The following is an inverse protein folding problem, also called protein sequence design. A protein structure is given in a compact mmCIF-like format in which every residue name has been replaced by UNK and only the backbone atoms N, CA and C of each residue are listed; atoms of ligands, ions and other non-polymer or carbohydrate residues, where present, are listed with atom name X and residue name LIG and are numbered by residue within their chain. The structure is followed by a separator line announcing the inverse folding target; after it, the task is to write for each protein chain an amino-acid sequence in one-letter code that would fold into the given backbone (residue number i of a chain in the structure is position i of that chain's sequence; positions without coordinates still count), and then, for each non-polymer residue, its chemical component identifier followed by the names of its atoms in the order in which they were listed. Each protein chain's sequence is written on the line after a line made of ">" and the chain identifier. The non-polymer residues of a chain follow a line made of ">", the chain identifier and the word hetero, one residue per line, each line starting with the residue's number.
data_IF_125197557556
#
_entry.id   IF_125197557556
#
_cell.length_a   1.000
_cell.length_b   1.000
_cell.length_c   1.000
_cell.angle_alpha   90.00
_cell.angle_beta   90.00
_cell.angle_gamma   90.00
#
_symmetry.space_group_name_H-M   'P 1'
#
loop_
_entity.id
_entity.type
_entity.pdbx_description
1 polymer ?
#
# COMPACT_ATOMS: atom_id res chain seq x y z
N UNK A 1 41.56 -21.28 34.00
CA UNK A 1 41.24 -21.16 32.62
C UNK A 1 39.76 -21.67 32.62
N UNK A 2 39.08 -21.05 32.74
CA UNK A 2 38.08 -21.45 32.25
C UNK A 2 37.04 -20.16 30.62
N UNK A 3 37.11 -21.33 30.00
CA UNK A 3 36.68 -20.58 28.58
C UNK A 3 34.74 -20.73 28.88
N UNK A 4 34.56 -19.91 29.30
CA UNK A 4 32.53 -19.42 28.96
C UNK A 4 32.24 -18.63 27.82
N UNK A 5 32.39 -19.22 26.59
CA UNK A 5 31.84 -18.39 25.83
C UNK A 5 31.34 -19.42 24.52
N UNK A 6 29.87 -20.60 25.05
CA UNK A 6 29.37 -21.17 24.12
C UNK A 6 28.01 -19.96 23.67
N UNK A 7 28.41 -18.88 22.65
CA UNK A 7 27.80 -18.07 21.44
C UNK A 7 27.39 -19.39 20.34
N UNK A 8 26.90 -20.59 21.00
CA UNK A 8 26.36 -21.15 19.88
C UNK A 8 25.19 -20.32 18.81
N UNK A 9 25.21 -20.25 17.63
CA UNK A 9 24.45 -20.01 16.49
C UNK A 9 23.38 -20.70 16.67
N UNK A 10 22.08 -20.12 17.08
CA UNK A 10 21.10 -21.71 16.89
C UNK A 10 20.94 -21.62 14.99
N UNK A 11 21.11 -22.93 14.95
CA UNK A 11 20.67 -23.53 13.94
C UNK A 11 19.30 -23.19 13.01
N UNK A 12 19.17 -23.21 12.14
CA UNK A 12 18.23 -23.14 11.15
C UNK A 12 17.13 -24.40 11.60
N UNK A 13 15.88 -23.45 11.90
CA UNK A 13 14.77 -24.49 12.99
C UNK A 13 13.91 -24.64 11.88
N UNK A 14 13.79 -25.95 11.02
CA UNK A 14 12.83 -25.67 10.12
C UNK A 14 11.21 -25.84 10.51
N UNK A 15 10.94 -26.36 11.68
CA UNK A 15 9.70 -26.98 12.63
C UNK A 15 8.97 -25.13 12.95
N UNK A 16 10.12 -24.35 13.28
CA UNK A 16 9.74 -22.94 14.02
C UNK A 16 9.17 -21.99 12.23
N UNK A 17 10.31 -22.39 11.46
CA UNK A 17 9.88 -21.99 10.23
C UNK A 17 8.79 -22.01 9.70
N UNK A 18 8.61 -23.43 9.98
CA UNK A 18 6.90 -24.11 9.18
C UNK A 18 5.81 -23.37 9.81
N UNK A 19 5.62 -23.79 11.30
CA UNK A 19 4.88 -23.21 12.34
C UNK A 19 4.67 -21.37 11.78
N UNK A 20 5.64 -20.53 11.82
CA UNK A 20 5.58 -19.45 11.16
C UNK A 20 5.08 -18.83 9.59
N UNK A 21 5.23 -19.81 9.22
CA UNK A 21 4.64 -19.93 7.73
C UNK A 21 3.30 -20.08 7.78
N UNK A 22 2.53 -21.02 8.41
CA UNK A 22 1.26 -21.51 8.70
C UNK A 22 0.44 -20.64 9.10
N UNK A 23 1.41 -19.71 10.53
CA UNK A 23 0.25 -18.89 11.30
C UNK A 23 0.31 -17.30 10.00
N UNK A 24 1.44 -17.16 9.47
CA UNK A 24 1.04 -15.89 7.91
C UNK A 24 0.37 -16.83 7.44
N UNK A 25 0.19 -17.50 6.83
CA UNK A 25 -0.99 -17.94 5.63
C UNK A 25 -2.38 -17.42 6.43
N UNK A 26 -2.46 -18.27 7.94
CA UNK A 26 -3.68 -18.19 8.51
C UNK A 26 -4.12 -16.75 8.08
N UNK A 27 -3.24 -15.41 9.23
CA UNK A 27 -3.71 -14.08 8.89
C UNK A 27 -3.53 -13.51 7.51
N UNK A 28 -2.89 -13.85 6.41
CA UNK A 28 -3.32 -13.37 5.35
C UNK A 28 -4.42 -13.63 4.79
N UNK A 29 -4.98 -14.63 4.91
CA UNK A 29 -6.59 -15.05 4.77
C UNK A 29 -7.48 -14.53 5.41
N UNK A 30 -7.72 -14.03 6.79
CA UNK A 30 -7.91 -13.40 7.75
C UNK A 30 -7.91 -11.72 6.97
N UNK A 31 -6.65 -11.31 6.40
CA UNK A 31 -6.82 -9.65 5.76
C UNK A 31 -7.43 -9.83 4.91
N UNK A 32 -7.36 -10.98 4.07
CA UNK A 32 -8.33 -10.55 2.23
C UNK A 32 -9.67 -10.91 2.61
N UNK A 33 -10.08 -11.62 3.89
CA UNK A 33 -11.66 -11.20 4.00
C UNK A 33 -11.78 -9.92 4.61
N UNK A 34 -11.13 -9.51 5.61
CA UNK A 34 -11.16 -7.86 5.69
C UNK A 34 -11.47 -7.01 4.63
N UNK A 35 -10.77 -7.17 3.86
CA UNK A 35 -10.39 -6.07 2.20
C UNK A 35 -11.17 -6.49 1.63
N UNK A 36 -11.64 -7.89 1.47
CA UNK A 36 -13.35 -8.72 0.40
C UNK A 36 -14.16 -7.30 0.92
N UNK A 37 -14.90 -7.73 2.22
CA UNK A 37 -15.32 -6.72 2.83
C UNK A 37 -15.84 -5.24 2.84
N UNK A 38 -14.28 -5.01 3.39
CA UNK A 38 -14.09 -3.45 2.82
C UNK A 38 -14.66 -2.65 1.26
N UNK A 39 -13.98 -3.67 0.70
CA UNK A 39 -14.53 -3.25 -1.02
C UNK A 39 -15.69 -3.33 -1.08
N UNK A 40 -16.79 -4.49 -0.27
CA UNK A 40 -17.86 -4.73 -1.01
C UNK A 40 -18.94 -3.43 -0.27
N UNK A 41 -18.30 -3.06 0.85
CA UNK A 41 -18.98 -1.33 1.45
C UNK A 41 -18.34 -0.03 0.40
N UNK A 42 -17.33 -0.36 0.11
CA UNK A 42 -17.19 0.96 -0.76
C UNK A 42 -17.23 0.66 -1.98
N UNK A 43 -17.83 -0.48 -2.34
CA UNK A 43 -18.90 -0.61 -4.05
C UNK A 43 -19.85 0.04 -3.93
N UNK A 44 -20.86 -0.39 -2.73
CA UNK A 44 -22.20 0.17 -2.19
C UNK A 44 -21.56 1.46 -1.82
N UNK A 45 -21.33 2.46 -1.16
CA UNK A 45 -20.97 3.54 -1.12
C UNK A 45 -20.58 4.44 -2.82
N UNK A 46 -20.03 3.69 -3.63
CA UNK A 46 -19.39 4.12 -4.80
C UNK A 46 -20.68 4.07 -5.91
N UNK A 47 -21.66 3.37 -5.76
CA UNK A 47 -23.22 3.40 -6.55
C UNK A 47 -23.71 4.38 -6.04
N UNK A 48 -24.19 4.71 -4.01
CA UNK A 48 -24.54 5.98 -4.05
C UNK A 48 -24.13 7.00 -4.94
N UNK A 49 -22.74 7.00 -4.36
CA UNK A 49 -22.74 8.59 -4.81
C UNK A 49 -22.68 8.92 -6.25
N UNK A 50 -22.73 8.20 -6.71
CA UNK A 50 -22.81 7.58 -8.62
C UNK A 50 -24.72 7.98 -8.86
N UNK A 51 -25.36 7.88 -7.99
CA UNK A 51 -26.89 8.09 -8.07
C UNK A 51 -27.17 9.33 -7.64
N UNK A 52 -25.93 10.40 -7.05
CA UNK A 52 -26.06 11.49 -6.74
C UNK A 52 -25.65 12.47 -7.41
N UNK A 53 -24.95 11.55 -8.70
CA UNK A 53 -24.05 12.89 -9.44
C UNK A 53 -23.08 13.32 -8.68
N UNK A 54 -22.60 12.73 -7.66
CA UNK A 54 -21.04 13.28 -7.56
C UNK A 54 -20.00 12.40 -7.74
N UNK A 55 -19.65 12.88 -9.00
CA UNK A 55 -18.47 12.01 -9.81
C UNK A 55 -16.78 12.34 -9.55
N UNK A 56 -17.05 13.42 -8.76
CA UNK A 56 -15.37 13.69 -8.26
C UNK A 56 -15.59 12.80 -6.74
N UNK A 57 -15.91 12.56 -6.27
CA UNK A 57 -16.13 12.14 -4.95
C UNK A 57 -16.13 10.04 -4.92
N UNK A 58 -16.44 9.92 -6.51
CA UNK A 58 -17.07 8.85 -6.41
C UNK A 58 -15.57 8.12 -7.30
N UNK A 59 -14.99 8.66 -8.16
CA UNK A 59 -13.60 8.50 -8.83
C UNK A 59 -12.51 8.65 -7.57
N UNK A 60 -12.39 9.67 -6.35
CA UNK A 60 -11.42 9.64 -5.12
C UNK A 60 -11.54 7.50 -4.74
N UNK A 61 -12.90 7.57 -4.63
CA UNK A 61 -13.15 6.64 -3.46
C UNK A 61 -12.96 5.26 -4.55
N UNK A 62 -13.18 5.48 -5.96
CA UNK A 62 -12.58 4.14 -6.79
C UNK A 62 -11.10 3.77 -6.50
N UNK A 63 -10.42 4.56 -6.64
CA UNK A 63 -8.82 4.11 -6.37
C UNK A 63 -8.60 3.61 -5.25
N UNK A 64 -9.15 3.89 -3.95
CA UNK A 64 -9.56 3.28 -2.82
C UNK A 64 -9.75 1.63 -2.91
N UNK A 65 -10.90 1.77 -3.72
CA UNK A 65 -11.27 -0.11 -3.64
C UNK A 65 -10.33 -0.39 -4.68
N UNK A 66 -9.80 0.16 -5.49
CA UNK A 66 -9.11 -0.83 -7.14
C UNK A 66 -8.30 -1.11 -6.31
N UNK A 67 -7.16 -0.52 -5.08
CA UNK A 67 -6.16 -0.60 -4.56
C UNK A 67 -6.34 -1.42 -3.51
N UNK A 68 -7.84 -1.49 -3.16
CA UNK A 68 -7.56 -2.77 -1.88
C UNK A 68 -7.53 -4.53 -2.87
N UNK A 69 -8.68 -4.18 -3.86
CA UNK A 69 -8.91 -5.40 -5.36
C UNK A 69 -7.48 -6.07 -5.39
N UNK A 70 -6.61 -5.07 -5.77
CA UNK A 70 -5.40 -5.28 -6.28
C UNK A 70 -4.17 -5.93 -5.05
N UNK A 71 -4.74 -5.68 -3.56
CA UNK A 71 -4.06 -6.06 -2.70
C UNK A 71 -4.65 -7.19 -2.54
N UNK A 72 -5.45 -7.48 -2.14
CA UNK A 72 -6.06 -8.58 -2.57
C UNK A 72 -5.50 -10.18 -3.26
N UNK A 73 -5.44 -9.54 -4.70
CA UNK A 73 -4.64 -10.85 -5.28
C UNK A 73 -3.41 -10.81 -4.93
N UNK A 74 -2.51 -9.52 -4.44
CA UNK A 74 -1.39 -9.63 -4.18
C UNK A 74 -1.37 -10.83 -2.75
N UNK A 75 -2.14 -10.84 -1.97
CA UNK A 75 -2.21 -11.49 -0.77
C UNK A 75 -2.05 -12.98 -1.32
N UNK A 76 -2.94 -13.38 -2.24
CA UNK A 76 -3.22 -14.66 -2.56
C UNK A 76 -1.84 -15.24 -3.12
N UNK A 77 -0.98 -14.66 -3.99
CA UNK A 77 0.09 -14.43 -4.75
C UNK A 77 1.19 -14.98 -3.09
N UNK A 78 1.04 -14.70 -2.75
CA UNK A 78 2.25 -14.22 -1.10
C UNK A 78 2.05 -15.66 -0.95
N UNK A 79 0.68 -15.94 -0.02
CA UNK A 79 0.19 -17.03 0.55
C UNK A 79 0.39 -18.45 -0.66
N UNK A 80 0.27 -18.54 -1.57
CA UNK A 80 0.98 -19.18 -2.45
C UNK A 80 2.47 -19.62 -2.42
N UNK A 81 3.46 -18.72 -2.37
CA UNK A 81 4.61 -18.72 -2.29
C UNK A 81 4.94 -19.29 -0.63
N UNK A 82 4.92 -18.76 0.40
CA UNK A 82 4.54 -19.36 1.78
C UNK A 82 4.19 -20.74 1.66
N UNK A 83 2.98 -21.35 1.42
CA UNK A 83 2.60 -22.55 1.17
C UNK A 83 3.73 -23.56 0.68
N UNK A 84 4.16 -23.24 -0.79
CA UNK A 84 5.31 -23.54 -1.47
C UNK A 84 6.46 -24.28 -0.82
N UNK A 85 7.03 -22.90 0.43
CA UNK A 85 7.79 -22.99 0.95
C UNK A 85 7.91 -23.55 2.15
N UNK A 86 6.90 -23.51 2.79
CA UNK A 86 5.92 -24.67 4.14
C UNK A 86 6.48 -26.26 3.62
N UNK A 87 6.05 -26.66 2.27
CA UNK A 87 6.10 -27.91 1.80
C UNK A 87 7.61 -28.27 1.29
N UNK A 88 8.40 -27.22 1.32
CA UNK A 88 9.71 -27.64 1.43
C UNK A 88 10.70 -27.18 1.75
N UNK A 89 10.02 -27.19 3.12
CA UNK A 89 11.50 -26.95 4.28
C UNK A 89 12.60 -27.75 4.66
N UNK A 90 12.26 -29.20 4.16
CA UNK A 90 13.53 -30.02 4.42
C UNK A 90 14.38 -29.74 3.82
N UNK A 91 14.21 -29.64 2.53
CA UNK A 91 14.91 -29.02 1.15
C UNK A 91 16.01 -28.00 1.29
N UNK A 92 15.27 -26.95 2.23
CA UNK A 92 16.01 -25.52 2.27
C UNK A 92 16.79 -26.40 3.85
N UNK A 93 16.77 -27.18 4.81
CA UNK A 93 17.35 -26.99 5.38
C UNK A 93 18.86 -27.86 4.68
N UNK A 94 18.32 -29.17 4.39
CA UNK A 94 19.63 -29.81 3.64
C UNK A 94 20.49 -29.27 2.50
N UNK A 95 19.86 -28.11 2.54
CA UNK A 95 20.95 -26.91 1.29
C UNK A 95 21.81 -26.16 2.07
N UNK A 96 23.28 -26.10 1.81
CA UNK A 96 23.52 -24.67 1.72
C UNK A 96 23.42 -23.50 2.10
N UNK A 97 23.19 -23.45 0.27
CA UNK A 97 22.87 -22.22 -0.39
C UNK A 97 21.57 -22.65 -0.57
N UNK A 98 20.82 -21.32 -1.33
CA UNK A 98 19.29 -21.26 -1.34
C UNK A 98 19.59 -22.22 -2.85
N UNK A 99 18.39 -23.13 -2.71
CA UNK A 99 17.58 -24.54 -3.77
C UNK A 99 17.55 -22.99 -5.11
N UNK A 100 17.82 -23.26 -5.79
CA UNK A 100 17.28 -22.57 -7.60
C UNK A 100 15.84 -22.83 -7.58
N UNK A 101 15.59 -23.86 -7.60
CA UNK A 101 13.77 -23.92 -7.94
C UNK A 101 12.86 -23.23 -6.20
N UNK A 102 13.50 -22.51 -5.23
CA UNK A 102 13.10 -22.29 -4.53
C UNK A 102 13.37 -20.31 -4.14
N UNK A 103 14.18 -20.31 -5.00
CA UNK A 103 14.61 -18.79 -5.14
C UNK A 103 14.11 -17.75 -5.23
N UNK A 104 12.93 -18.05 -6.38
CA UNK A 104 12.03 -17.18 -6.82
C UNK A 104 11.42 -16.99 -5.17
N UNK A 105 10.96 -18.11 -4.85
CA UNK A 105 9.58 -17.96 -3.44
C UNK A 105 10.09 -17.76 -2.80
N UNK A 106 11.18 -17.70 -2.03
CA UNK A 106 12.18 -17.02 -0.71
C UNK A 106 12.70 -15.50 -1.13
N UNK A 107 12.78 -15.32 -2.03
CA UNK A 107 12.92 -13.67 -2.26
C UNK A 107 11.49 -12.70 -2.33
N UNK A 108 10.95 -13.58 -3.13
CA UNK A 108 9.53 -12.80 -3.29
C UNK A 108 8.33 -12.63 -1.86
N UNK A 109 9.25 -13.78 -0.98
CA UNK A 109 8.67 -13.97 0.36
C UNK A 109 9.52 -12.17 1.35
N UNK A 110 10.88 -12.21 1.18
CA UNK A 110 11.62 -11.41 1.28
C UNK A 110 11.16 -9.77 0.81
N UNK A 111 10.95 -9.53 -0.63
CA UNK A 111 10.55 -8.29 -0.79
C UNK A 111 9.02 -8.17 -0.10
N UNK A 112 8.34 -9.15 -0.03
CA UNK A 112 7.02 -8.47 0.13
C UNK A 112 6.76 -8.56 2.13
N UNK A 113 7.89 -9.13 2.61
CA UNK A 113 7.92 -8.82 4.19
C UNK A 113 8.28 -7.29 4.84
N UNK A 114 9.17 -6.40 3.69
CA UNK A 114 8.93 -5.41 4.39
C UNK A 114 7.96 -4.58 3.66
N UNK A 115 6.94 -4.70 3.15
CA UNK A 115 5.80 -3.52 2.48
C UNK A 115 4.86 -4.32 3.28
N UNK A 116 4.69 -5.60 3.75
CA UNK A 116 3.69 -6.15 4.52
C UNK A 116 4.07 -5.82 6.32
N UNK A 117 4.79 -5.68 6.75
CA UNK A 117 5.29 -5.61 7.86
C UNK A 117 4.60 -5.36 9.07
N UNK A 118 4.02 -4.44 8.87
CA UNK A 118 2.75 -3.99 9.65
C UNK A 118 1.30 -4.92 10.19
N UNK A 119 1.32 -5.42 8.82
CA UNK A 119 -0.43 -6.13 8.59
C UNK A 119 0.28 -7.62 8.78
N UNK A 120 1.34 -8.78 8.76
CA UNK A 120 1.79 -9.53 8.68
C UNK A 120 3.11 -9.80 9.45
N UNK A 121 3.11 -9.18 10.76
CA UNK A 121 4.16 -9.94 11.56
C UNK A 121 4.96 -11.12 11.64
N UNK A 122 4.29 -12.10 11.27
CA UNK A 122 5.34 -13.27 11.07
C UNK A 122 5.95 -13.28 10.22
N UNK A 123 6.44 -12.88 8.76
CA UNK A 123 7.10 -12.31 8.09
C UNK A 123 8.43 -11.89 8.40
N UNK A 124 8.55 -11.03 9.46
CA UNK A 124 9.58 -10.60 10.11
C UNK A 124 9.82 -11.69 11.07
N UNK A 125 9.94 -12.65 11.63
CA UNK A 125 9.97 -13.97 12.26
C UNK A 125 10.43 -14.39 11.33
N UNK A 126 10.19 -14.94 9.80
CA UNK A 126 10.05 -15.91 9.02
C UNK A 126 12.06 -15.34 8.08
N UNK A 127 11.73 -13.98 8.36
CA UNK A 127 12.60 -13.13 7.77
C UNK A 127 14.09 -13.32 8.54
N UNK A 128 14.15 -13.37 9.63
CA UNK A 128 15.27 -13.60 11.04
C UNK A 128 15.62 -15.15 10.40
N UNK A 129 14.77 -15.82 10.40
CA UNK A 129 15.21 -16.76 10.16
C UNK A 129 16.09 -17.40 9.16
N UNK A 130 15.58 -16.81 7.93
CA UNK A 130 15.94 -16.93 6.80
C UNK A 130 17.70 -16.27 6.72
N UNK A 131 17.63 -14.98 7.49
CA UNK A 131 18.83 -14.37 7.33
C UNK A 131 19.91 -15.60 8.06
N UNK A 132 19.53 -15.79 9.43
CA UNK A 132 20.15 -17.25 10.04
C UNK A 132 20.61 -18.72 9.42
N UNK A 133 20.08 -18.50 8.06
CA UNK A 133 20.46 -19.70 7.28
C UNK A 133 21.18 -19.66 5.88
N UNK A 134 20.84 -18.42 5.51
CA UNK A 134 21.26 -18.11 3.72
C UNK A 134 22.42 -16.76 4.34
N UNK A 135 22.45 -16.23 5.46
CA UNK A 135 23.05 -14.52 5.56
C UNK A 135 21.92 -13.76 5.70
N UNK A 136 22.27 -12.66 6.32
CA UNK A 136 21.73 -11.22 6.20
C UNK A 136 21.35 -10.65 4.79
N UNK A 137 22.97 -10.94 3.85
CA UNK A 137 23.02 -10.42 2.43
C UNK A 137 22.03 -10.88 1.88
N UNK A 138 21.82 -12.02 1.51
CA UNK A 138 20.33 -12.85 1.11
C UNK A 138 19.35 -12.74 0.81
N UNK A 139 19.20 -11.81 2.47
CA UNK A 139 17.70 -11.29 3.18
C UNK A 139 17.53 -9.69 2.13
N UNK A 140 18.89 -8.95 2.14
CA UNK A 140 18.99 -7.70 1.66
C UNK A 140 18.73 -7.61 0.15
N UNK A 141 19.30 -8.38 -0.28
CA UNK A 141 18.94 -8.91 -1.71
C UNK A 141 17.59 -8.80 -2.40
N UNK A 142 16.82 -10.16 -1.82
CA UNK A 142 15.33 -10.04 -1.44
C UNK A 142 14.60 -8.95 -0.91
N UNK A 143 15.23 -8.28 -0.41
CA UNK A 143 13.96 -6.53 -0.32
C UNK A 143 14.29 -5.73 -1.18
N UNK A 144 15.52 -6.16 -1.95
CA UNK A 144 15.64 -4.96 -2.65
C UNK A 144 15.25 -5.13 -3.90
N UNK A 145 15.19 -6.67 -4.28
CA UNK A 145 14.96 -7.51 -5.62
C UNK A 145 16.31 -7.11 -6.60
N UNK A 146 17.31 -7.12 -5.68
CA UNK A 146 18.84 -6.65 -6.69
C UNK A 146 19.06 -7.50 -7.98
N UNK A 147 18.74 -8.70 -7.29
CA UNK A 147 18.83 -9.83 -8.28
C UNK A 147 17.83 -9.84 -9.63
N UNK A 148 16.56 -9.24 -9.59
CA UNK A 148 15.10 -9.01 -10.15
C UNK A 148 14.68 -10.90 -10.39
N UNK A 149 14.41 -11.66 -8.85
CA UNK A 149 14.27 -12.89 -8.98
C UNK A 149 13.35 -12.93 -8.40
N UNK A 150 12.60 -12.08 -7.62
CA UNK A 150 11.31 -11.57 -7.35
C UNK A 150 9.69 -11.85 -8.49
N UNK A 151 9.64 -12.46 -8.09
CA UNK A 151 8.09 -12.59 -9.11
C UNK A 151 7.00 -11.37 -9.60
N UNK A 152 7.70 -10.88 -10.93
CA UNK A 152 6.60 -9.69 -11.52
C UNK A 152 5.82 -9.48 -11.04
N UNK A 153 4.56 -10.69 -11.06
CA UNK A 153 2.99 -10.67 -10.39
C UNK A 153 2.81 -9.60 -9.29
N UNK A 154 3.64 -10.60 -8.15
CA UNK A 154 3.66 -9.93 -6.71
C UNK A 154 4.21 -8.58 -6.54
N UNK A 155 5.51 -8.08 -7.26
CA UNK A 155 5.48 -6.72 -7.36
C UNK A 155 4.54 -5.57 -7.69
N UNK A 156 3.71 -5.95 -9.04
CA UNK A 156 2.67 -5.13 -9.41
C UNK A 156 1.51 -4.97 -8.54
N UNK A 157 1.33 -6.32 -7.81
CA UNK A 157 0.28 -6.14 -7.27
C UNK A 157 0.66 -5.69 -5.63
N UNK A 158 1.45 -5.99 -4.97
CA UNK A 158 1.46 -5.35 -3.86
C UNK A 158 2.51 -4.14 -3.89
N UNK A 159 3.19 -3.81 -4.85
CA UNK A 159 3.94 -2.42 -5.77
C UNK A 159 2.63 -1.22 -4.98
N UNK A 160 3.58 -0.13 -4.90
CA UNK A 160 2.42 1.07 -5.16
C UNK A 160 2.65 1.43 -6.69
N UNK A 161 0.91 1.08 -6.98
CA UNK A 161 0.93 1.65 -8.19
C UNK A 161 -0.53 1.93 -8.32
N UNK A 162 -0.41 3.61 -8.90
CA UNK A 162 -1.59 4.35 -9.29
C UNK A 162 -2.43 3.66 -10.81
N UNK A 163 -3.51 3.65 -10.35
CA UNK A 163 -4.93 3.11 -10.96
C UNK A 163 -4.74 4.14 -12.15
N UNK A 164 -4.76 3.62 -13.65
CA UNK A 164 -5.00 4.87 -15.02
C UNK A 164 -6.43 4.90 -14.52
N UNK A 165 -6.72 6.76 -15.22
CA UNK A 165 -8.00 6.85 -15.44
C UNK A 165 -8.80 6.39 -16.20
N UNK A 166 -8.36 5.54 -17.11
CA UNK A 166 -9.28 4.59 -17.92
C UNK A 166 -9.47 3.73 -17.09
N UNK A 167 -8.36 2.57 -16.40
CA UNK A 167 -9.22 1.57 -15.41
C UNK A 167 -10.04 1.99 -14.27
N UNK A 168 -10.21 3.28 -13.67
CA UNK A 168 -10.93 4.36 -12.82
C UNK A 168 -12.13 4.00 -13.47
N UNK A 169 -12.45 4.79 -14.56
CA UNK A 169 -13.60 4.84 -15.18
C UNK A 169 -14.68 3.42 -15.74
N UNK A 170 -13.74 2.80 -16.25
CA UNK A 170 -14.27 0.96 -16.40
C UNK A 170 -14.56 0.62 -15.24
N UNK A 171 -13.96 0.40 -14.05
CA UNK A 171 -14.83 0.12 -12.68
C UNK A 171 -15.56 0.84 -12.43
N UNK A 172 -16.00 1.97 -12.17
CA UNK A 172 -16.98 3.00 -12.07
C UNK A 172 -17.93 2.60 -13.25
N UNK A 173 -17.79 2.15 -14.54
CA UNK A 173 -18.59 1.97 -15.13
C UNK A 173 -19.38 0.52 -14.59
N UNK A 174 -18.76 -0.22 -14.35
CA UNK A 174 -18.80 -1.80 -14.14
C UNK A 174 -19.80 -1.48 -12.58
N UNK A 175 -19.65 -0.77 -12.01
CA UNK A 175 -20.63 -0.70 -10.37
C UNK A 175 -21.77 0.09 -10.94
N UNK A 176 -21.65 0.88 -11.77
CA UNK A 176 -23.45 1.46 -12.32
C UNK A 176 -23.86 0.75 -13.01
N UNK A 177 -23.09 -0.25 -13.46
CA UNK A 177 -24.12 -2.02 -14.35
C UNK A 177 -24.66 -2.59 -13.31
N UNK A 178 -23.82 -2.97 -12.36
CA UNK A 178 -24.09 -4.10 -11.55
C UNK A 178 -25.01 -3.43 -10.85
N UNK A 179 -25.42 -2.06 -9.87
CA UNK A 179 -26.43 -1.34 -9.65
C UNK A 179 -27.71 -0.67 -10.29
N UNK A 180 -27.36 -0.98 -11.77
CA UNK A 180 -28.61 -0.94 -12.26
C UNK A 180 -28.96 0.52 -12.70
N UNK A 181 -27.82 1.54 -12.34
CA UNK A 181 -27.67 3.04 -12.24
C UNK A 181 -28.26 3.67 -13.18
N UNK A 182 -29.92 4.30 -13.85
CA UNK A 182 -30.42 4.68 -15.07
C UNK A 182 -29.93 5.93 -15.16
N UNK A 183 -29.24 6.68 -14.18
CA UNK A 183 -28.33 7.90 -14.48
C UNK A 183 -27.16 8.20 -14.52
N UNK A 184 -26.46 7.10 -15.08
CA UNK A 184 -25.06 7.08 -14.76
C UNK A 184 -24.57 7.83 -16.47
N UNK A 185 -23.93 8.85 -16.55
CA UNK A 185 -23.27 9.34 -17.79
C UNK A 185 -21.53 9.32 -17.40
N UNK A 186 -21.55 8.64 -18.65
CA UNK A 186 -19.69 8.22 -18.28
C UNK A 186 -18.45 9.46 -19.34
N UNK A 187 -19.30 10.08 -19.62
CA UNK A 187 -18.44 11.00 -20.45
C UNK A 187 -18.18 12.19 -19.31
N UNK A 188 -19.41 12.74 -18.53
CA UNK A 188 -19.33 13.31 -17.11
C UNK A 188 -17.76 12.83 -16.61
N UNK A 189 -17.42 11.62 -16.66
CA UNK A 189 -16.43 10.84 -15.68
C UNK A 189 -14.70 11.24 -16.74
N UNK A 190 -14.94 11.52 -18.36
CA UNK A 190 -13.68 12.39 -19.17
C UNK A 190 -13.78 13.65 -18.35
N UNK A 191 -14.52 14.61 -17.96
CA UNK A 191 -14.52 15.95 -18.33
C UNK A 191 -13.16 16.37 -17.60
N UNK A 192 -12.68 17.03 -18.56
CA UNK A 192 -11.23 17.90 -18.29
C UNK A 192 -11.42 19.06 -17.44
N UNK A 193 -12.39 19.54 -17.05
CA UNK A 193 -12.15 20.59 -15.89
C UNK A 193 -12.83 19.84 -14.26
N UNK A 194 -13.04 18.76 -14.26
CA UNK A 194 -12.94 17.97 -12.76
C UNK A 194 -11.56 18.19 -12.12
N UNK A 195 -11.84 18.00 -10.94
CA UNK A 195 -11.10 18.46 -9.78
C UNK A 195 -10.28 17.59 -9.67
N UNK A 196 -9.84 16.28 -10.12
CA UNK A 196 -9.30 15.51 -10.02
C UNK A 196 -8.87 14.93 -11.14
N UNK A 197 -7.81 15.57 -11.80
CA UNK A 197 -6.91 15.31 -13.19
C UNK A 197 -5.81 13.91 -12.58
N UNK A 198 -5.77 13.08 -13.11
CA UNK A 198 -4.97 12.07 -12.66
C UNK A 198 -3.58 12.06 -13.86
N UNK A 199 -3.25 13.31 -13.91
CA UNK A 199 -2.19 12.93 -15.11
C UNK A 199 -1.15 12.45 -14.23
N UNK A 200 -0.50 11.27 -14.82
CA UNK A 200 0.83 10.89 -14.73
C UNK A 200 1.19 11.38 -16.07
N UNK A 201 2.03 12.61 -16.10
CA UNK A 201 2.62 12.91 -17.09
C UNK A 201 4.36 13.49 -16.61
N UNK A 202 5.06 12.93 -17.03
CA UNK A 202 6.50 13.33 -16.40
C UNK A 202 6.67 14.86 -17.55
N UNK A 203 7.51 15.76 -16.43
CA UNK A 203 8.62 16.83 -16.53
C UNK A 203 7.43 18.40 -16.96
N UNK A 204 8.16 19.37 -16.10
CA UNK A 204 8.32 20.12 -16.45
C UNK A 204 8.08 21.60 -15.71
N UNK A 205 8.88 22.83 -15.70
CA UNK A 205 9.07 23.74 -14.59
C UNK A 205 7.75 24.55 -14.59
N UNK A 206 7.56 25.70 -13.81
CA UNK A 206 8.07 26.79 -13.78
C UNK A 206 7.85 27.19 -12.15
N UNK A 207 8.21 27.24 -10.95
CA UNK A 207 8.27 28.47 -9.78
C UNK A 207 8.47 29.36 -10.20
N UNK A 208 7.40 30.42 -10.55
CA UNK A 208 7.79 31.95 -10.62
C UNK A 208 7.91 32.65 -9.21
N UNK A 209 8.93 33.36 -9.04
CA UNK A 209 9.08 34.26 -8.17
C UNK A 209 8.76 35.45 -7.95
N UNK A 210 8.18 35.70 -7.20
CA UNK A 210 7.41 37.38 -7.11
C UNK A 210 6.53 37.86 -5.44
N UNK A 211 6.78 38.84 -5.42
CA UNK A 211 7.38 39.87 -4.34
C UNK A 211 6.01 39.51 -3.52
N UNK A 212 6.38 39.54 -1.89
CA UNK A 212 5.59 39.85 -0.94
C UNK A 212 4.46 40.67 -0.40
N UNK A 213 3.36 40.83 -0.91
CA UNK A 213 2.42 42.29 -0.07
C UNK A 213 1.41 42.38 -0.69
N UNK A 214 0.17 41.32 0.17
CA UNK A 214 -1.18 41.89 0.22
C UNK A 214 -2.14 40.69 -0.66
N UNK A 215 -3.25 39.95 0.16
CA UNK A 215 -3.88 39.55 -0.23
C UNK A 215 -3.24 37.98 -0.98
N UNK A 216 -3.60 36.79 0.19
CA UNK A 216 -3.36 35.88 -0.49
C UNK A 216 -4.25 34.89 -1.61
N UNK A 217 -4.29 35.28 -2.83
CA UNK A 217 -4.86 34.46 -3.87
C UNK A 217 -4.52 33.01 -3.87
N UNK A 218 -5.49 32.49 -3.69
CA UNK A 218 -5.33 30.28 -3.58
C UNK A 218 -4.93 30.59 -4.96
N UNK A 219 -4.26 29.02 -5.19
CA UNK A 219 -4.44 28.77 -6.37
C UNK A 219 -5.04 28.66 -7.28
N UNK A 220 -6.52 28.51 -6.53
CA UNK A 220 -7.74 28.58 -7.15
C UNK A 220 -8.43 29.97 -7.90
N UNK A 221 -7.57 30.82 -7.48
CA UNK A 221 -8.28 32.36 -8.14
C UNK A 221 -8.99 33.09 -7.30
N UNK A 222 -9.42 32.05 -5.95
CA UNK A 222 -10.54 32.16 -4.64
C UNK A 222 -9.33 33.22 -3.68
N UNK A 223 -9.96 34.74 -3.92
CA UNK A 223 -9.40 35.56 -2.99
C UNK A 223 -9.51 35.99 -1.74
N UNK A 224 -8.83 34.89 -0.99
CA UNK A 224 -9.15 34.90 0.68
C UNK A 224 -8.85 36.32 1.54
N UNK A 225 -9.92 36.88 2.10
CA UNK A 225 -10.08 37.83 2.62
C UNK A 225 -9.01 38.08 3.82
N UNK A 226 -8.59 39.14 3.54
CA UNK A 226 -7.74 39.57 4.83
C UNK A 226 -8.28 39.56 5.67
N UNK A 227 -8.05 38.47 7.19
CA UNK A 227 -8.73 38.57 8.49
C UNK A 227 -8.45 39.74 9.00
N UNK A 228 -9.29 40.63 8.72
CA UNK A 228 -9.43 41.88 9.43
C UNK A 228 -9.46 41.68 10.97
N UNK A 229 -9.02 42.56 11.72
CA UNK A 229 -8.10 42.78 13.28
C UNK A 229 -9.34 42.13 13.60
N UNK A 230 -9.27 41.12 15.06
CA UNK A 230 -10.26 40.79 16.04
C UNK A 230 -11.30 41.73 16.25
N UNK A 231 -12.33 41.56 15.98
CA UNK A 231 -13.48 42.64 16.29
C UNK A 231 -13.93 42.58 17.95
N UNK A 232 -13.79 41.58 18.79
CA UNK A 232 -13.87 41.38 20.17
C UNK A 232 -12.95 41.68 20.90
N UNK A 233 -13.10 43.20 22.13
CA UNK A 233 -12.35 43.22 22.94
C UNK A 233 -11.84 42.40 23.85
N UNK A 234 -12.20 41.45 23.74
CA UNK A 234 -11.76 39.90 24.56
C UNK A 234 -10.46 39.00 24.31
N UNK A 235 -10.40 39.34 22.88
CA UNK A 235 -9.40 38.72 22.36
C UNK A 235 -8.15 39.93 22.43
N UNK A 236 -7.94 40.95 22.56
CA UNK A 236 -7.17 41.98 22.65
C UNK A 236 -6.71 42.17 24.31
N UNK A 237 -7.58 41.75 25.23
CA UNK A 237 -7.39 41.59 26.93
C UNK A 237 -6.36 40.14 27.06
N UNK A 238 -7.02 39.09 25.99
CA UNK A 238 -6.25 38.33 26.40
C UNK A 238 -4.56 38.00 25.65
N UNK A 239 -4.79 38.88 24.41
CA UNK A 239 -2.97 39.49 23.86
C UNK A 239 -2.28 39.75 25.30
N UNK A 240 -2.77 40.50 25.94
CA UNK A 240 -1.79 41.51 26.77
C UNK A 240 -1.65 40.73 28.08
N UNK A 241 -2.87 39.25 28.44
CA UNK A 241 -2.38 38.79 29.66
C UNK A 241 -1.06 38.12 28.90
N UNK A 242 -0.86 37.82 27.91
CA UNK A 242 0.12 37.08 27.75
C UNK A 242 1.16 37.58 27.61
N UNK A 243 1.65 38.61 27.42
CA UNK A 243 2.84 39.13 27.51
C UNK A 243 3.09 40.00 28.92
N UNK A 244 2.70 39.22 30.03
CA UNK A 244 3.18 39.62 31.15
C UNK A 244 3.91 38.14 31.98
#
# INVERSE_FOLDING_TARGET
>A
MKKFFNGGSKGFEPVRVKANIKMAVTRIRMQQNKLVNSVKIQRRQIAELLAIEKYDSARIKVESAMREDVSIEGLEVLALFLELVANRVQLIQDSKTCPPELKEALTSIMWASARCNDTIVELTTVRECFAHKFGTQFVQMGIHNSEFSVNQKLIDRLGYQTPTNEKCIAYLSAIAAEYSLDNFDADRLRDPSGVVCATSGNGGGEFGDGPIGGATTTPSGYLVPTIDAPEDDIEVRLLQLKRQ
#
